data_IF_483701639974
#
_entry.id   IF_483701639974
#
_cell.length_a   1.000
_cell.length_b   1.000
_cell.length_c   1.000
_cell.angle_alpha   90.00
_cell.angle_beta   90.00
_cell.angle_gamma   90.00
#
_symmetry.space_group_name_H-M   'P 1'
#
loop_
_entity.id
_entity.type
_entity.pdbx_description
1 polymer ?
#
# COMPACT_ATOMS: atom_id res chain seq x y z
N UNK A 1 -1.54 18.90 16.05
CA UNK A 1 -2.39 18.06 17.10
C UNK A 1 -2.43 16.50 16.42
N UNK A 2 -1.64 15.69 17.09
CA UNK A 2 -2.42 14.53 16.15
C UNK A 2 -3.47 13.88 16.93
N UNK A 3 -4.30 13.38 17.02
CA UNK A 3 -5.59 12.89 17.70
C UNK A 3 -5.32 11.93 17.77
N UNK A 4 -5.25 10.99 18.92
CA UNK A 4 -4.96 9.12 19.05
C UNK A 4 -6.40 8.95 19.01
N UNK A 5 -6.88 8.48 17.39
CA UNK A 5 -8.18 7.93 17.00
C UNK A 5 -8.28 6.53 17.38
N UNK A 6 -8.53 5.52 18.64
CA UNK A 6 -8.77 4.06 18.57
C UNK A 6 -9.57 3.95 17.70
N UNK A 7 -8.64 2.53 17.13
CA UNK A 7 -9.93 1.80 16.24
C UNK A 7 -10.66 1.24 16.95
N UNK A 8 -12.44 1.76 16.39
CA UNK A 8 -13.32 1.15 16.67
C UNK A 8 -13.44 -0.49 17.31
N UNK A 9 -14.15 -0.61 18.76
CA UNK A 9 -13.68 -1.55 19.75
C UNK A 9 -14.85 -2.28 19.00
N UNK A 10 -15.02 -2.62 17.92
CA UNK A 10 -15.74 -3.92 16.96
C UNK A 10 -14.59 -4.54 17.14
N UNK A 11 -14.54 -6.06 17.17
CA UNK A 11 -13.48 -7.10 16.72
C UNK A 11 -12.91 -6.71 15.43
N UNK A 12 -11.81 -6.71 15.01
CA UNK A 12 -11.24 -6.29 13.58
C UNK A 12 -9.83 -7.64 13.20
N UNK A 13 -9.79 -8.27 12.17
CA UNK A 13 -9.32 -9.49 11.87
C UNK A 13 -7.92 -8.93 11.34
N UNK A 14 -7.87 -7.63 10.76
CA UNK A 14 -6.89 -7.07 10.24
C UNK A 14 -6.08 -5.80 10.59
N UNK A 15 -5.52 -5.43 10.50
CA UNK A 15 -5.12 -3.70 9.92
C UNK A 15 -3.91 -3.65 9.07
N UNK A 16 -4.19 -2.28 8.20
CA UNK A 16 -3.53 -2.27 7.23
C UNK A 16 -3.13 -0.89 8.08
N UNK A 17 -1.60 -0.98 7.63
CA UNK A 17 -0.82 0.51 7.44
C UNK A 17 -0.36 0.99 6.21
N UNK A 18 -0.61 2.26 6.08
CA UNK A 18 -0.96 2.96 4.88
C UNK A 18 -1.44 2.99 3.99
N UNK A 19 -2.19 3.93 3.42
CA UNK A 19 -3.45 4.27 2.36
C UNK A 19 -3.08 4.69 1.32
N UNK A 20 -1.76 4.01 0.08
CA UNK A 20 -1.88 3.64 -0.98
C UNK A 20 -2.54 2.76 -1.93
N UNK A 21 -2.06 3.00 -2.78
CA UNK A 21 -2.36 1.28 -3.74
C UNK A 21 -2.69 0.11 -3.47
N UNK A 22 -1.69 0.08 -3.09
CA UNK A 22 -1.70 -1.04 -2.18
C UNK A 22 -2.40 -1.65 -0.96
N UNK A 23 -2.29 -0.47 -0.15
CA UNK A 23 -3.29 -1.01 0.96
C UNK A 23 -4.54 -0.62 0.59
N UNK A 24 -5.27 0.11 -0.37
CA UNK A 24 -6.37 0.43 -1.12
C UNK A 24 -6.91 -1.14 -1.81
N UNK A 25 -6.05 -1.58 -2.45
CA UNK A 25 -6.79 -2.42 -3.35
C UNK A 25 -6.74 -3.64 -2.17
N UNK A 26 -6.17 -4.01 -1.11
CA UNK A 26 -5.50 -5.26 -0.12
C UNK A 26 -6.85 -4.76 0.93
N UNK A 27 -7.33 -3.42 0.75
CA UNK A 27 -8.26 -3.66 1.94
C UNK A 27 -9.53 -4.00 1.16
N UNK A 28 -9.34 -3.44 -0.20
CA UNK A 28 -11.10 -4.21 -0.88
C UNK A 28 -10.88 -5.48 -1.55
N UNK A 29 -9.74 -6.21 -1.17
CA UNK A 29 -9.99 -8.13 -1.70
C UNK A 29 -10.02 -8.74 0.01
N UNK A 30 -9.89 -7.85 0.65
CA UNK A 30 -9.82 -8.37 2.16
C UNK A 30 -10.94 -8.21 2.50
N UNK A 31 -11.72 -7.07 2.41
CA UNK A 31 -13.43 -6.81 2.81
C UNK A 31 -14.32 -7.19 1.72
N UNK A 32 -13.74 -7.88 0.39
CA UNK A 32 -14.74 -8.96 -0.80
C UNK A 32 -15.00 -9.94 0.03
N UNK A 33 -13.15 -10.47 0.92
CA UNK A 33 -13.31 -11.97 1.77
C UNK A 33 -13.74 -12.34 3.19
N UNK A 34 -14.52 -11.17 3.27
CA UNK A 34 -15.48 -11.02 4.83
C UNK A 34 -14.61 -10.59 5.55
N UNK A 35 -13.51 -9.96 5.53
CA UNK A 35 -12.27 -9.68 6.71
C UNK A 35 -13.06 -8.42 7.16
N UNK A 36 -12.80 -8.08 8.52
CA UNK A 36 -13.10 -6.86 8.87
C UNK A 36 -11.53 -6.40 9.25
N UNK A 37 -11.87 -5.07 8.12
CA UNK A 37 -10.38 -4.01 8.20
C UNK A 37 -10.36 -3.12 9.29
N UNK A 38 -9.41 -2.68 9.20
CA UNK A 38 -9.05 -1.26 10.14
C UNK A 38 -8.05 -0.46 8.89
N UNK A 39 -7.92 0.65 8.37
CA UNK A 39 -6.54 1.05 7.62
C UNK A 39 -6.43 2.41 8.12
N UNK A 40 -5.25 2.40 8.45
CA UNK A 40 -4.29 3.78 9.43
C UNK A 40 -3.61 4.44 8.42
N UNK A 41 -3.26 5.62 8.59
CA UNK A 41 -2.41 6.26 7.63
C UNK A 41 -2.00 7.64 8.56
N UNK A 42 -0.59 8.04 7.96
CA UNK A 42 -0.53 9.66 8.83
C UNK A 42 -1.32 10.37 8.10
N UNK A 43 -1.52 11.56 8.83
CA UNK A 43 -2.10 12.50 8.49
C UNK A 43 -1.03 13.67 8.02
N UNK A 44 -1.50 14.03 6.67
CA UNK A 44 -0.55 15.40 6.77
C UNK A 44 0.34 14.81 5.63
N UNK A 45 1.01 13.36 5.67
CA UNK A 45 1.48 13.05 4.90
C UNK A 45 1.35 11.60 3.31
N UNK A 46 0.96 12.38 2.03
CA UNK A 46 0.86 11.46 1.12
C UNK A 46 1.29 10.75 0.61
N UNK A 47 0.89 9.20 0.47
CA UNK A 47 1.71 8.29 -0.13
C UNK A 47 2.34 8.45 -1.09
N UNK A 48 3.11 7.73 -1.83
CA UNK A 48 3.92 7.59 -2.76
C UNK A 48 3.13 7.34 -4.33
N UNK A 49 1.78 6.71 -4.22
CA UNK A 49 0.54 6.42 -4.92
C UNK A 49 0.05 8.29 -5.28
N UNK A 50 0.24 9.19 -4.76
CA UNK A 50 -0.08 10.18 -4.77
C UNK A 50 0.63 11.12 -6.29
N UNK A 51 2.20 10.56 -5.70
CA UNK A 51 3.17 11.32 -6.61
C UNK A 51 3.49 10.71 -8.12
N UNK A 52 2.76 8.99 -8.01
CA UNK A 52 2.79 8.16 -9.18
C UNK A 52 2.00 9.16 -10.36
N UNK A 53 2.29 9.07 -11.33
CA UNK A 53 2.02 9.93 -12.57
C UNK A 53 0.69 8.86 -13.01
N UNK A 54 0.36 7.72 -12.58
CA UNK A 54 -0.52 6.60 -13.28
C UNK A 54 -0.33 5.60 -14.74
N UNK A 55 1.36 5.92 -14.55
CA UNK A 55 1.71 4.67 -15.62
C UNK A 55 1.54 3.30 -14.81
N UNK A 56 0.89 2.48 -15.77
CA UNK A 56 0.98 1.35 -15.05
C UNK A 56 1.58 0.39 -16.53
N UNK A 57 2.98 0.08 -16.34
CA UNK A 57 3.02 -1.09 -17.37
C UNK A 57 3.74 -1.79 -16.26
N UNK A 58 4.05 -3.36 -17.43
CA UNK A 58 4.85 -4.33 -16.54
C UNK A 58 6.22 -3.80 -16.73
N UNK A 59 6.78 -3.23 -16.08
CA UNK A 59 8.19 -3.04 -15.60
C UNK A 59 8.69 -3.81 -14.68
N UNK A 60 8.93 -5.32 -16.19
CA UNK A 60 10.19 -6.06 -16.01
C UNK A 60 11.33 -6.03 -15.98
N UNK A 61 11.82 -5.83 -14.38
CA UNK A 61 13.61 -5.25 -14.72
C UNK A 61 14.16 -6.11 -15.64
N UNK A 62 14.73 -5.01 -16.98
CA UNK A 62 15.50 -5.78 -17.82
C UNK A 62 16.02 -6.94 -16.72
N UNK A 63 16.17 -8.33 -17.67
CA UNK A 63 16.95 -9.40 -16.48
C UNK A 63 18.43 -8.16 -16.43
N UNK A 64 18.73 -8.65 -15.00
CA UNK A 64 20.36 -8.31 -14.60
C UNK A 64 21.01 -9.55 -15.40
N UNK A 65 21.68 -8.95 -17.38
CA UNK A 65 22.63 -9.31 -17.61
C UNK A 65 23.70 -8.74 -17.15
N UNK A 66 24.51 -10.45 -16.80
CA UNK A 66 25.69 -9.65 -15.97
C UNK A 66 26.33 -8.80 -17.12
N UNK A 67 27.23 -7.70 -16.72
CA UNK A 67 27.76 -6.68 -17.18
C UNK A 67 28.89 -7.25 -17.72
N UNK A 68 29.30 -8.03 -19.09
CA UNK A 68 30.24 -8.64 -19.65
C UNK A 68 29.96 -7.78 -20.71
N UNK A 69 30.86 -7.27 -21.66
CA UNK A 69 32.46 -7.32 -21.50
C UNK A 69 32.91 -5.59 -21.27
N UNK A 70 34.06 -5.19 -20.77
CA UNK A 70 34.82 -4.44 -20.18
C UNK A 70 36.00 -4.83 -20.27
N UNK A 71 36.48 -5.51 -21.87
CA UNK A 71 38.18 -5.71 -22.00
C UNK A 71 37.92 -5.75 -23.31
#
# INVERSE_FOLDING_TARGET
MQKNVRPTAAPIDTLIVGSGLSGALMALELSRAGHRITMVTAAGRPSASHAAGGLMNPFTAPRLAPMRDLV
#
